data_IF_166506703831
#
_entry.id   IF_166506703831
#
_cell.length_a   1.000
_cell.length_b   1.000
_cell.length_c   1.000
_cell.angle_alpha   90.00
_cell.angle_beta   90.00
_cell.angle_gamma   90.00
#
_symmetry.space_group_name_H-M   'P 1'
#
loop_
_entity.id
_entity.type
_entity.pdbx_description
1 polymer ?
#
# COMPACT_ATOMS: atom_id res chain seq x y z
N UNK A 1 13.96 8.01 -26.65
CA UNK A 1 13.43 8.92 -25.11
C UNK A 1 14.61 8.34 -24.03
N UNK A 2 15.83 8.63 -24.03
CA UNK A 2 16.42 7.90 -22.82
C UNK A 2 16.20 8.12 -21.48
N UNK A 3 15.43 7.34 -20.96
CA UNK A 3 14.88 7.55 -19.87
C UNK A 3 15.94 7.08 -18.76
N UNK A 4 16.77 7.84 -18.02
CA UNK A 4 17.80 7.39 -17.31
C UNK A 4 17.42 6.15 -16.48
N UNK A 5 18.90 5.41 -16.37
CA UNK A 5 18.33 3.99 -15.74
C UNK A 5 17.77 3.49 -14.71
N UNK A 6 18.07 5.25 -13.55
CA UNK A 6 17.62 5.58 -12.66
C UNK A 6 16.41 5.23 -12.08
N UNK A 7 15.54 6.03 -12.84
CA UNK A 7 13.96 6.59 -12.84
C UNK A 7 13.37 5.19 -13.46
N UNK A 8 14.12 4.39 -14.53
CA UNK A 8 13.42 3.10 -14.84
C UNK A 8 13.52 2.15 -13.33
N UNK A 9 14.65 2.19 -12.89
CA UNK A 9 14.73 0.85 -11.26
C UNK A 9 13.76 1.95 -10.22
N UNK A 10 13.78 3.15 -9.96
CA UNK A 10 12.56 3.84 -9.25
C UNK A 10 11.34 3.21 -8.88
N UNK A 11 11.07 3.15 -10.74
CA UNK A 11 9.66 2.85 -11.11
C UNK A 11 9.38 1.68 -10.90
N UNK A 12 10.55 0.60 -11.08
CA UNK A 12 10.25 -0.83 -11.00
C UNK A 12 10.24 -1.09 -9.43
N UNK A 13 10.71 -0.33 -8.49
CA UNK A 13 10.47 -0.40 -7.27
C UNK A 13 8.77 -0.15 -6.55
N UNK A 14 8.77 0.94 -6.99
CA UNK A 14 7.43 2.05 -6.28
C UNK A 14 6.44 0.72 -7.74
N UNK A 15 6.67 0.34 -8.44
CA UNK A 15 5.34 -0.68 -8.99
C UNK A 15 5.69 -1.85 -8.70
N UNK A 16 6.26 -2.49 -8.07
CA UNK A 16 6.11 -3.79 -7.39
C UNK A 16 6.17 -3.72 -5.47
N UNK A 17 6.29 -2.85 -5.47
CA UNK A 17 5.62 -2.10 -4.18
C UNK A 17 3.94 -2.09 -4.11
N UNK A 18 3.91 -1.30 -5.02
CA UNK A 18 2.52 -1.49 -5.34
C UNK A 18 1.93 -2.62 -5.25
N UNK A 19 1.83 -3.58 -6.71
CA UNK A 19 1.53 -4.94 -6.66
C UNK A 19 1.49 -5.35 -5.72
N UNK A 20 2.57 -5.45 -4.99
CA UNK A 20 2.49 -6.65 -3.56
C UNK A 20 1.46 -6.11 -2.25
N UNK A 21 1.25 -4.74 -2.57
CA UNK A 21 0.17 -3.80 -1.83
C UNK A 21 -1.31 -4.29 -1.20
N UNK A 22 -1.58 -3.87 -3.57
CA UNK A 22 -2.23 -4.22 -4.13
C UNK A 22 -3.17 -5.72 -4.29
N UNK A 23 -1.71 -6.37 -4.40
CA UNK A 23 -1.76 -8.13 -4.60
C UNK A 23 -2.51 -8.91 -2.57
N UNK A 24 -1.74 -8.42 -2.18
CA UNK A 24 -1.76 -8.81 -0.62
C UNK A 24 -3.48 -8.09 -0.10
N UNK A 25 -3.75 -7.34 -0.50
CA UNK A 25 -5.12 -6.22 -0.12
C UNK A 25 -6.11 -7.51 -0.58
N UNK A 26 -6.17 -7.96 -1.94
CA UNK A 26 -6.92 -8.08 -2.89
C UNK A 26 -7.13 -9.76 -2.40
N UNK A 27 -5.98 -10.23 -2.01
CA UNK A 27 -6.14 -11.85 -1.69
C UNK A 27 -6.78 -11.81 0.03
N UNK A 28 -6.33 -10.58 1.01
CA UNK A 28 -7.29 -10.53 1.84
C UNK A 28 -8.81 -10.22 1.98
N UNK A 29 -8.81 -9.60 1.40
CA UNK A 29 -10.24 -9.07 1.03
C UNK A 29 -10.65 -10.31 0.47
N UNK A 30 -10.24 -11.27 -0.08
CA UNK A 30 -11.18 -12.27 -1.05
C UNK A 30 -11.18 -13.39 0.27
N UNK A 31 -10.39 -13.60 1.04
CA UNK A 31 -10.13 -14.49 2.27
C UNK A 31 -11.25 -13.93 3.48
N UNK A 32 -11.59 -12.59 3.68
CA UNK A 32 -12.54 -11.67 4.47
C UNK A 32 -14.00 -12.43 3.90
N UNK A 33 -13.67 -12.83 3.10
CA UNK A 33 -15.62 -12.84 2.07
C UNK A 33 -15.88 -14.02 2.17
N UNK A 34 -15.12 -15.10 2.21
CA UNK A 34 -14.98 -16.26 2.18
C UNK A 34 -15.14 -16.88 3.36
N UNK A 35 -14.67 -16.47 4.72
CA UNK A 35 -15.09 -16.59 5.95
C UNK A 35 -16.08 -16.07 6.81
N UNK A 36 -17.12 -16.64 7.34
CA UNK A 36 -18.52 -16.34 7.96
C UNK A 36 -18.22 -15.31 9.00
N UNK A 37 -19.12 -15.31 10.15
CA UNK A 37 -18.75 -14.25 11.62
C UNK A 37 -17.66 -13.89 11.80
N UNK A 38 -16.80 -14.86 11.65
CA UNK A 38 -15.49 -14.84 12.14
C UNK A 38 -14.88 -13.80 11.29
N UNK A 39 -15.41 -14.16 10.12
CA UNK A 39 -14.66 -12.84 9.01
C UNK A 39 -14.54 -11.33 9.40
N UNK A 40 -15.66 -10.74 10.72
CA UNK A 40 -15.70 -9.64 10.53
C UNK A 40 -14.20 -8.80 11.78
N UNK A 41 -13.55 -9.76 12.20
CA UNK A 41 -12.20 -9.60 13.29
C UNK A 41 -11.11 -9.33 12.21
N UNK A 42 -11.24 -10.45 10.67
CA UNK A 42 -10.21 -10.48 9.88
C UNK A 42 -10.52 -8.78 8.82
N UNK A 43 -11.54 -8.39 8.95
CA UNK A 43 -11.98 -6.94 7.99
C UNK A 43 -11.44 -6.03 8.67
N UNK A 44 -11.92 -6.10 9.62
CA UNK A 44 -11.81 -5.16 10.98
C UNK A 44 -9.79 -4.71 11.35
N UNK A 45 -9.32 -5.86 10.75
CA UNK A 45 -7.69 -5.99 10.80
C UNK A 45 -6.96 -5.36 9.69
N UNK A 46 -7.25 -5.54 8.47
CA UNK A 46 -7.42 -5.95 7.16
C UNK A 46 -7.79 -4.12 6.95
N UNK A 47 -8.41 -3.76 7.59
CA UNK A 47 -9.28 -2.15 7.55
C UNK A 47 -7.96 -1.14 8.16
N UNK A 48 -7.88 -1.61 9.35
CA UNK A 48 -6.52 -0.70 10.44
C UNK A 48 -5.55 -0.99 9.82
N UNK A 49 -5.11 -1.84 9.27
CA UNK A 49 -3.89 -1.98 8.27
C UNK A 49 -3.54 -1.11 7.17
N UNK A 50 -4.96 -0.85 6.64
CA UNK A 50 -5.19 -0.03 5.05
C UNK A 50 -5.24 1.73 5.89
N UNK A 51 -5.66 2.06 7.11
CA UNK A 51 -5.83 3.07 7.56
C UNK A 51 -4.10 3.42 7.83
N UNK A 52 -3.46 2.65 8.87
CA UNK A 52 -1.95 2.68 9.15
C UNK A 52 -0.87 2.81 7.33
N UNK A 53 -1.54 2.26 6.85
CA UNK A 53 -0.76 2.25 5.55
C UNK A 53 -0.80 3.51 4.61
N UNK A 54 -1.89 3.97 5.03
CA UNK A 54 -2.31 5.18 4.25
C UNK A 54 -1.83 6.39 5.00
N UNK A 55 -1.88 6.97 6.43
CA UNK A 55 -1.44 7.47 7.35
C UNK A 55 -0.14 7.83 7.38
N UNK A 56 0.75 6.10 7.12
CA UNK A 56 2.31 6.31 6.88
C UNK A 56 2.75 7.09 5.61
N UNK A 57 1.67 6.53 4.96
CA UNK A 57 2.50 7.55 3.56
C UNK A 57 1.84 9.15 3.20
N UNK A 58 1.13 9.70 4.11
CA UNK A 58 0.71 10.34 4.20
C UNK A 58 1.90 11.85 4.83
N UNK A 59 2.40 10.97 6.26
CA UNK A 59 2.86 11.32 6.71
C UNK A 59 4.51 11.80 6.20
N UNK A 60 4.89 9.92 5.45
CA UNK A 60 5.83 10.38 4.83
C UNK A 60 5.76 11.40 3.74
N UNK A 61 5.14 11.87 2.70
CA UNK A 61 4.68 12.63 1.37
C UNK A 61 4.57 13.64 2.23
N UNK A 62 4.23 14.12 3.24
CA UNK A 62 3.63 15.58 4.02
C UNK A 62 5.12 16.25 4.40
N UNK A 63 6.04 15.42 5.09
CA UNK A 63 7.02 15.61 5.56
C UNK A 63 8.37 16.05 4.41
N UNK A 64 8.00 15.57 3.51
CA UNK A 64 9.02 15.82 2.33
C UNK A 64 8.53 16.79 1.67
N UNK A 65 7.18 17.41 2.31
CA UNK A 65 6.77 18.54 1.16
C UNK A 65 7.30 19.51 2.23
N UNK A 66 7.29 19.94 3.43
CA UNK A 66 7.57 20.41 4.61
C UNK A 66 9.13 20.63 4.65
N UNK A 67 10.19 19.29 4.62
CA UNK A 67 11.52 19.63 3.99
C UNK A 67 11.80 20.04 3.17
N UNK A 68 11.19 21.04 2.02
CA UNK A 68 11.31 21.28 0.78
C UNK A 68 11.43 22.86 0.42
N UNK A 69 10.13 23.29 1.65
CA UNK A 69 9.77 24.94 1.54
C UNK A 69 10.83 25.76 3.08
#
# INVERSE_FOLDING_TARGET
>A
MDIPTDRLLVMLIVASGLAVLMGGWAGGLVQAETTGWEGIGLRVAIGVVFFAALLGAWIRFSRIDEEKG
#
